data_IF_957484073608
#
_entry.id   IF_957484073608
#
_cell.length_a   1.000
_cell.length_b   1.000
_cell.length_c   1.000
_cell.angle_alpha   90.00
_cell.angle_beta   90.00
_cell.angle_gamma   90.00
#
_symmetry.space_group_name_H-M   'P 1'
#
loop_
_entity.id
_entity.type
_entity.pdbx_description
1 polymer ?
#
# COMPACT_ATOMS: atom_id res chain seq x y z
N UNK A 1 62.38 4.05 111.92
CA UNK A 1 62.00 5.24 112.31
C UNK A 1 61.41 6.03 111.17
N UNK A 2 59.49 6.45 111.27
CA UNK A 2 59.01 7.69 110.86
C UNK A 2 58.60 7.65 109.47
N UNK A 3 57.48 7.48 108.87
CA UNK A 3 56.95 7.90 108.14
C UNK A 3 56.73 9.34 107.67
N UNK A 4 56.90 9.28 106.28
CA UNK A 4 55.89 10.61 105.46
C UNK A 4 56.34 11.12 104.47
N UNK A 5 55.34 10.67 103.20
CA UNK A 5 54.09 11.35 102.92
C UNK A 5 54.08 12.44 102.37
N UNK A 6 53.87 13.13 101.34
CA UNK A 6 53.02 14.12 100.90
C UNK A 6 54.01 15.24 99.92
N UNK A 7 54.02 15.74 98.83
CA UNK A 7 52.73 15.86 97.82
C UNK A 7 52.41 16.20 96.70
N UNK A 8 51.37 15.67 96.27
CA UNK A 8 50.90 16.53 94.61
C UNK A 8 50.86 17.63 94.80
N UNK A 9 51.13 17.97 93.57
CA UNK A 9 49.56 19.16 92.78
C UNK A 9 49.74 19.08 91.65
N UNK A 10 48.74 19.11 91.15
CA UNK A 10 48.04 19.45 89.70
C UNK A 10 47.82 20.86 89.25
N UNK A 11 47.35 21.27 87.73
CA UNK A 11 47.69 21.25 87.07
C UNK A 11 47.69 22.65 86.80
N UNK A 12 48.54 23.53 85.66
CA UNK A 12 47.90 24.89 85.37
C UNK A 12 47.90 24.73 84.02
N UNK A 13 47.37 25.92 83.44
CA UNK A 13 47.17 25.89 82.23
C UNK A 13 47.36 26.58 80.92
N UNK A 14 47.32 25.66 79.77
CA UNK A 14 47.37 26.77 78.39
C UNK A 14 48.29 27.66 78.04
N UNK A 15 48.77 27.28 77.10
CA UNK A 15 49.37 28.33 76.09
C UNK A 15 49.12 26.80 74.77
N UNK A 16 47.68 27.95 74.19
CA UNK A 16 47.24 27.58 72.98
C UNK A 16 47.88 28.17 71.45
N UNK A 17 49.28 27.84 71.10
CA UNK A 17 49.98 28.18 69.86
C UNK A 17 48.71 27.78 68.84
N UNK A 18 48.78 28.97 67.67
CA UNK A 18 47.44 28.42 66.90
C UNK A 18 47.59 27.35 66.10
N UNK A 19 46.41 27.02 66.00
CA UNK A 19 46.44 25.71 65.03
C UNK A 19 46.42 26.62 63.55
N UNK A 20 47.97 26.25 62.78
CA UNK A 20 48.30 26.49 61.31
C UNK A 20 46.80 25.70 60.20
N UNK A 21 46.14 26.55 59.79
CA UNK A 21 45.51 25.51 58.62
C UNK A 21 46.38 24.54 58.25
N UNK A 22 45.19 23.49 58.41
CA UNK A 22 45.78 22.17 58.09
C UNK A 22 45.99 21.98 56.66
N UNK A 23 46.58 22.81 55.52
CA UNK A 23 46.55 22.77 54.46
C UNK A 23 46.38 21.44 53.79
N UNK A 24 45.64 21.22 52.69
CA UNK A 24 45.01 20.48 52.28
C UNK A 24 46.45 19.62 51.94
N UNK A 25 46.56 17.93 52.60
CA UNK A 25 47.48 17.21 52.50
C UNK A 25 47.41 17.08 50.90
N UNK A 26 48.80 16.62 50.01
CA UNK A 26 48.27 16.44 49.32
C UNK A 26 48.13 14.99 48.68
N UNK A 27 48.15 14.18 49.93
CA UNK A 27 47.75 12.90 49.33
C UNK A 27 45.82 13.03 49.77
N UNK A 28 45.04 13.90 50.04
CA UNK A 28 43.61 13.95 50.29
C UNK A 28 43.02 14.02 48.64
N UNK A 29 44.28 14.92 47.96
CA UNK A 29 43.62 15.47 46.41
C UNK A 29 43.63 13.93 45.57
N UNK A 30 44.87 13.56 45.74
CA UNK A 30 45.28 12.61 45.27
C UNK A 30 44.35 11.00 45.54
N UNK A 31 43.61 11.04 46.85
CA UNK A 31 42.91 10.28 46.95
C UNK A 31 41.35 10.12 46.29
N UNK A 32 40.89 11.81 46.52
CA UNK A 32 39.96 12.25 45.99
C UNK A 32 39.77 11.78 44.02
N UNK A 33 40.91 12.29 43.45
CA UNK A 33 40.97 12.03 42.21
C UNK A 33 40.68 10.70 41.72
N UNK A 34 41.71 9.84 42.52
CA UNK A 34 41.52 8.39 42.26
C UNK A 34 40.11 7.73 42.41
N UNK A 35 39.33 8.26 43.61
CA UNK A 35 38.02 7.68 43.62
C UNK A 35 37.04 8.23 42.92
N UNK A 36 36.94 9.29 41.94
CA UNK A 36 36.05 10.22 41.26
C UNK A 36 36.40 9.58 40.04
N UNK A 37 37.51 8.94 39.72
CA UNK A 37 38.17 8.32 38.01
C UNK A 37 37.49 6.83 38.39
N UNK A 38 37.87 6.45 39.33
CA UNK A 38 37.06 4.64 39.68
C UNK A 38 35.22 4.90 39.65
N UNK A 39 34.61 6.03 39.84
CA UNK A 39 33.22 6.06 39.41
C UNK A 39 33.18 6.21 38.30
N UNK A 40 33.39 7.35 37.53
CA UNK A 40 33.53 7.04 36.56
C UNK A 40 33.92 6.10 35.40
N UNK A 41 35.26 5.45 35.60
CA UNK A 41 35.16 3.82 34.91
C UNK A 41 33.87 2.95 35.21
N UNK A 42 33.47 3.07 36.37
CA UNK A 42 32.24 2.06 36.71
C UNK A 42 30.98 2.37 35.63
N UNK A 43 31.07 3.94 35.72
CA UNK A 43 30.03 4.37 34.84
C UNK A 43 30.03 3.81 33.70
N UNK A 44 31.20 3.98 33.29
CA UNK A 44 31.46 3.77 31.63
C UNK A 44 31.66 2.24 31.34
N UNK A 45 31.57 1.43 32.16
CA UNK A 45 32.04 -0.32 32.45
C UNK A 45 30.18 -0.56 32.15
N UNK A 46 29.44 0.20 33.23
CA UNK A 46 27.98 0.02 32.56
C UNK A 46 27.18 0.67 31.07
N UNK A 47 27.98 1.58 31.18
CA UNK A 47 27.17 1.81 30.05
C UNK A 47 27.25 1.72 28.32
N UNK A 48 28.66 0.83 28.59
CA UNK A 48 29.31 0.60 27.41
C UNK A 48 28.32 -1.17 27.65
N UNK A 49 28.56 -1.85 28.70
CA UNK A 49 28.42 -3.17 28.77
C UNK A 49 26.30 -2.69 28.12
N UNK A 50 25.51 -2.25 28.56
CA UNK A 50 23.96 -2.05 28.51
C UNK A 50 23.71 -1.38 26.98
N UNK A 51 24.76 -0.98 26.00
CA UNK A 51 24.95 -0.59 24.78
C UNK A 51 25.39 -1.71 23.65
N UNK A 52 26.35 -2.50 23.89
CA UNK A 52 26.46 -3.40 24.21
C UNK A 52 25.64 -4.49 23.33
N UNK A 53 24.44 -4.80 24.78
CA UNK A 53 23.44 -5.44 25.32
C UNK A 53 22.75 -4.95 23.99
N UNK A 54 22.25 -3.55 23.83
CA UNK A 54 20.98 -2.81 23.11
C UNK A 54 21.68 -3.64 21.39
N UNK A 55 22.82 -3.20 21.16
CA UNK A 55 23.19 -3.61 19.80
C UNK A 55 23.00 -4.58 19.45
N UNK A 56 23.74 -5.88 20.35
CA UNK A 56 23.65 -7.31 20.20
C UNK A 56 22.03 -7.99 20.07
N UNK A 57 21.35 -7.30 20.70
CA UNK A 57 19.62 -7.34 20.34
C UNK A 57 18.93 -7.16 18.82
N UNK A 58 19.64 -5.79 18.91
CA UNK A 58 19.12 -5.14 17.34
C UNK A 58 19.52 -5.98 16.59
N UNK A 59 20.99 -6.30 16.79
CA UNK A 59 21.64 -7.16 15.66
C UNK A 59 20.97 -8.83 15.42
N UNK A 60 20.46 -9.54 16.48
CA UNK A 60 19.64 -10.75 16.51
C UNK A 60 18.39 -10.49 15.81
N UNK A 61 17.51 -9.32 16.14
CA UNK A 61 16.18 -9.14 15.90
C UNK A 61 16.66 -9.05 13.84
N UNK A 62 17.56 -7.92 13.37
CA UNK A 62 17.75 -8.01 11.59
C UNK A 62 18.31 -9.29 11.71
N UNK A 63 18.80 -10.19 11.57
CA UNK A 63 19.10 -11.21 11.15
C UNK A 63 18.15 -12.06 11.59
N UNK A 64 17.26 -12.27 12.43
CA UNK A 64 15.92 -13.16 12.51
C UNK A 64 15.04 -12.57 11.27
N UNK A 65 14.80 -11.52 11.14
CA UNK A 65 14.24 -10.78 9.72
C UNK A 65 14.44 -10.89 8.44
N UNK A 66 15.57 -10.72 8.62
CA UNK A 66 16.56 -11.09 7.43
C UNK A 66 16.87 -13.09 6.99
N UNK A 67 16.34 -13.48 8.30
CA UNK A 67 16.05 -15.44 7.64
C UNK A 67 15.08 -15.26 7.44
N UNK A 68 13.93 -15.04 7.94
CA UNK A 68 12.25 -15.05 8.08
C UNK A 68 11.89 -14.31 6.25
N UNK A 69 12.53 -13.16 6.08
CA UNK A 69 12.60 -12.65 4.76
C UNK A 69 13.23 -13.51 3.37
N UNK A 70 14.25 -14.23 4.26
CA UNK A 70 14.76 -15.35 3.01
C UNK A 70 13.90 -16.40 3.33
N UNK A 71 13.40 -17.17 4.06
CA UNK A 71 12.28 -18.08 4.12
C UNK A 71 11.49 -17.78 3.43
N UNK A 72 10.64 -16.58 3.47
CA UNK A 72 9.17 -16.38 2.70
C UNK A 72 9.62 -16.16 1.03
N UNK A 73 10.75 -15.37 0.71
CA UNK A 73 11.67 -15.13 -0.50
C UNK A 73 11.60 -16.84 -1.36
N UNK A 74 12.33 -17.98 -0.12
CA UNK A 74 12.37 -19.55 -0.97
C UNK A 74 11.17 -20.03 -1.22
N UNK A 75 10.39 -19.72 -0.06
CA UNK A 75 8.56 -20.60 -0.17
C UNK A 75 7.77 -20.08 -1.39
N UNK A 76 7.99 -18.54 -1.51
CA UNK A 76 7.42 -17.91 -2.77
C UNK A 76 8.07 -18.51 -4.21
N UNK A 77 9.13 -18.72 -3.98
CA UNK A 77 10.17 -19.09 -5.70
C UNK A 77 9.92 -20.70 -5.53
N UNK A 78 9.68 -21.49 -4.74
CA UNK A 78 9.66 -23.12 -4.84
C UNK A 78 8.04 -22.57 -5.52
N UNK A 79 7.19 -22.00 -4.66
CA UNK A 79 5.56 -21.61 -5.01
C UNK A 79 5.59 -21.71 -6.96
N UNK A 80 6.23 -20.13 -6.99
CA UNK A 80 6.37 -19.93 -8.25
C UNK A 80 6.97 -20.87 -9.51
N UNK A 81 8.23 -21.91 -9.15
CA UNK A 81 8.62 -22.81 -9.65
C UNK A 81 7.80 -24.28 -9.60
N UNK A 82 7.11 -24.74 -8.72
CA UNK A 82 5.97 -25.57 -8.67
C UNK A 82 4.93 -25.40 -9.63
N UNK A 83 4.17 -23.75 -9.65
CA UNK A 83 3.61 -23.76 -10.74
C UNK A 83 4.07 -23.37 -12.30
N UNK A 84 5.11 -23.00 -12.01
CA UNK A 84 6.19 -23.22 -13.41
C UNK A 84 6.25 -24.55 -14.15
N UNK A 85 6.36 -25.70 -13.45
CA UNK A 85 6.65 -27.37 -13.83
C UNK A 85 4.52 -27.64 -14.33
N UNK A 86 4.57 -27.20 -13.48
CA UNK A 86 2.75 -27.82 -14.13
C UNK A 86 2.35 -26.66 -14.97
N UNK A 87 1.97 -27.43 -15.89
CA UNK A 87 1.18 -26.38 -17.12
C UNK A 87 -0.22 -25.69 -16.69
N UNK A 88 -0.99 -26.90 -16.04
CA UNK A 88 -2.55 -27.05 -16.04
C UNK A 88 -2.28 -25.55 -14.75
N UNK A 89 -1.36 -25.65 -13.77
CA UNK A 89 -1.25 -24.38 -12.99
C UNK A 89 -0.85 -23.13 -13.04
N UNK A 90 0.11 -23.18 -14.39
CA UNK A 90 0.31 -22.01 -14.91
C UNK A 90 -0.77 -21.19 -15.83
N UNK A 91 -1.95 -21.75 -15.94
CA UNK A 91 -3.09 -21.46 -16.56
C UNK A 91 -4.22 -21.09 -15.17
N UNK A 92 -3.71 -21.35 -14.27
CA UNK A 92 -4.62 -21.17 -13.09
C UNK A 92 -4.78 -19.53 -12.82
N UNK A 93 -6.13 -19.64 -12.82
CA UNK A 93 -6.41 -17.74 -12.58
C UNK A 93 -6.02 -16.73 -11.47
N UNK A 94 -5.83 -17.44 -10.52
CA UNK A 94 -5.40 -16.89 -10.03
C UNK A 94 -3.91 -16.44 -9.50
N UNK A 95 -3.26 -17.39 -10.18
CA UNK A 95 -2.04 -16.90 -10.80
C UNK A 95 -1.78 -15.75 -11.76
N UNK A 96 -2.72 -15.95 -13.10
CA UNK A 96 -2.44 -14.76 -14.08
C UNK A 96 -3.32 -13.58 -13.43
N UNK A 97 -4.14 -13.59 -12.41
CA UNK A 97 -4.41 -12.47 -11.70
C UNK A 97 -3.46 -11.62 -10.56
N UNK A 98 -2.93 -12.57 -10.10
CA UNK A 98 -1.75 -12.26 -9.10
C UNK A 98 -0.46 -11.76 -10.27
N UNK A 99 0.21 -12.61 -10.88
CA UNK A 99 0.90 -12.14 -11.98
C UNK A 99 0.59 -10.32 -12.55
N UNK A 100 -0.93 -10.27 -13.16
CA UNK A 100 -1.13 -9.06 -14.25
C UNK A 100 -1.04 -8.14 -12.36
N UNK A 101 -1.60 -8.01 -11.56
CA UNK A 101 -1.25 -7.35 -10.00
C UNK A 101 -0.22 -6.76 -10.05
N UNK A 102 0.79 -8.17 -9.69
CA UNK A 102 2.32 -7.89 -9.57
C UNK A 102 2.67 -7.00 -10.91
N UNK A 103 2.87 -7.20 -11.90
CA UNK A 103 2.78 -6.62 -13.30
C UNK A 103 2.45 -5.14 -13.66
N UNK A 104 1.37 -4.75 -12.55
CA UNK A 104 0.72 -3.56 -12.90
C UNK A 104 1.67 -2.77 -12.07
N UNK A 105 2.58 -3.55 -11.18
CA UNK A 105 2.82 -1.85 -9.99
C UNK A 105 4.24 -1.44 -10.88
N UNK A 106 4.80 -2.03 -12.30
CA UNK A 106 5.72 -1.02 -13.16
C UNK A 106 5.13 -0.47 -14.00
N UNK A 107 5.32 0.52 -14.34
CA UNK A 107 5.36 1.83 -14.94
C UNK A 107 5.07 1.57 -16.01
N UNK A 108 6.02 1.19 -16.71
CA UNK A 108 6.33 0.78 -18.33
C UNK A 108 4.52 0.02 -19.01
N UNK A 109 4.41 -1.32 -17.70
CA UNK A 109 3.66 -2.39 -18.65
C UNK A 109 2.42 -1.53 -17.94
N UNK A 110 2.01 -0.63 -17.14
CA UNK A 110 0.93 0.10 -16.38
C UNK A 110 0.51 0.59 -17.66
N UNK A 111 1.39 1.52 -18.43
CA UNK A 111 1.17 2.79 -19.44
C UNK A 111 0.94 1.99 -20.49
N UNK A 112 1.41 1.20 -20.78
CA UNK A 112 1.07 0.56 -21.98
C UNK A 112 -0.76 -0.13 -22.29
N UNK A 113 -0.71 -0.80 -20.94
CA UNK A 113 -1.78 -1.09 -20.91
C UNK A 113 -3.16 -0.29 -20.72
N UNK A 114 -2.91 0.72 -20.14
CA UNK A 114 -3.66 1.96 -20.20
C UNK A 114 -4.05 2.39 -21.33
N UNK A 115 -2.91 2.77 -22.10
CA UNK A 115 -2.98 3.02 -23.65
C UNK A 115 -3.82 2.63 -25.20
N UNK A 116 -3.62 0.96 -24.13
CA UNK A 116 -4.17 0.45 -25.13
C UNK A 116 -6.20 0.00 -24.30
N UNK A 117 -6.24 -0.23 -23.43
CA UNK A 117 -7.66 0.11 -22.63
C UNK A 117 -8.60 1.59 -23.59
N UNK A 118 -7.94 2.74 -23.33
CA UNK A 118 -8.26 3.92 -23.65
C UNK A 118 -8.35 3.96 -25.26
N UNK A 119 -7.82 3.50 -26.14
CA UNK A 119 -7.84 3.03 -27.45
C UNK A 119 -9.19 2.32 -27.71
N UNK A 120 -9.00 1.24 -27.25
CA UNK A 120 -10.02 -0.03 -27.40
C UNK A 120 -11.02 0.78 -27.15
N UNK A 121 -11.54 1.07 -26.17
CA UNK A 121 -12.55 1.76 -25.23
C UNK A 121 -13.22 2.68 -26.45
N UNK A 122 -12.45 3.39 -26.82
CA UNK A 122 -12.77 4.50 -27.90
C UNK A 122 -13.82 4.12 -28.74
N UNK A 123 -12.76 3.27 -29.54
CA UNK A 123 -13.09 2.26 -31.03
C UNK A 123 -14.55 1.90 -30.70
N UNK A 124 -14.55 0.80 -29.90
CA UNK A 124 -15.25 -0.10 -29.91
C UNK A 124 -16.45 0.43 -29.12
N UNK A 125 -16.45 0.77 -28.41
CA UNK A 125 -17.57 2.46 -27.28
C UNK A 125 -18.00 2.95 -28.74
N UNK A 126 -17.24 3.84 -28.61
CA UNK A 126 -17.98 5.04 -30.12
C UNK A 126 -18.71 4.14 -31.19
N UNK A 127 -18.33 3.17 -31.31
CA UNK A 127 -19.31 2.56 -32.62
C UNK A 127 -20.50 1.85 -31.95
N UNK A 128 -20.67 0.94 -30.55
CA UNK A 128 -21.61 0.50 -30.09
C UNK A 128 -22.54 1.43 -29.61
N UNK A 129 -22.07 2.73 -29.00
CA UNK A 129 -23.22 3.69 -28.88
C UNK A 129 -23.29 4.67 -29.99
N UNK A 130 -23.25 4.86 -30.74
CA UNK A 130 -23.86 5.50 -32.03
C UNK A 130 -25.02 5.09 -32.53
N UNK A 131 -25.89 6.43 -32.25
CA UNK A 131 -27.35 5.93 -32.99
C UNK A 131 -26.93 5.09 -34.35
N UNK A 132 -28.19 4.19 -33.93
CA UNK A 132 -28.49 3.09 -35.54
C UNK A 132 -29.80 3.60 -36.02
N UNK A 133 -29.47 3.94 -37.07
CA UNK A 133 -30.93 4.57 -38.19
C UNK A 133 -31.71 2.98 -38.17
N UNK A 134 -31.54 2.41 -37.80
CA UNK A 134 -32.75 1.45 -37.54
C UNK A 134 -33.68 1.77 -36.28
N UNK A 135 -33.50 2.92 -34.97
CA UNK A 135 -34.14 2.78 -33.93
C UNK A 135 -34.73 3.97 -33.99
N UNK A 136 -34.54 5.02 -35.08
CA UNK A 136 -35.31 6.49 -35.22
C UNK A 136 -36.16 6.25 -36.01
N UNK A 137 -36.87 4.98 -36.73
CA UNK A 137 -38.19 5.39 -37.45
C UNK A 137 -39.41 5.18 -36.92
N UNK A 138 -39.48 5.28 -35.58
CA UNK A 138 -40.70 5.12 -34.65
C UNK A 138 -40.92 6.02 -33.98
N UNK A 139 -41.88 7.14 -34.53
CA UNK A 139 -42.20 8.01 -34.00
C UNK A 139 -43.29 7.42 -32.73
N UNK A 140 -43.43 7.55 -31.38
CA UNK A 140 -44.25 7.51 -30.98
C UNK A 140 -44.08 6.63 -29.75
N UNK A 141 -42.83 5.63 -29.40
CA UNK A 141 -42.45 4.73 -28.23
C UNK A 141 -41.88 5.10 -27.48
N UNK A 142 -41.72 5.67 -26.03
CA UNK A 142 -40.73 5.99 -25.37
C UNK A 142 -39.74 4.97 -25.27
N UNK A 143 -38.32 5.70 -26.16
CA UNK A 143 -37.22 4.83 -26.40
C UNK A 143 -36.66 3.83 -24.84
N UNK A 144 -37.10 2.31 -24.93
CA UNK A 144 -36.24 1.64 -23.66
C UNK A 144 -35.12 1.47 -24.31
N UNK A 145 -34.17 1.95 -22.93
CA UNK A 145 -32.64 2.15 -23.04
C UNK A 145 -32.11 0.83 -23.72
N UNK A 146 -31.18 1.00 -24.63
CA UNK A 146 -30.18 0.23 -25.58
C UNK A 146 -29.61 -0.66 -24.36
N UNK A 147 -29.43 -1.67 -24.34
CA UNK A 147 -28.53 -2.27 -23.70
C UNK A 147 -27.20 -2.91 -24.40
N UNK A 148 -26.41 -2.66 -24.00
CA UNK A 148 -24.62 -2.30 -24.85
C UNK A 148 -24.14 -3.23 -24.31
N UNK A 149 -23.52 -4.59 -24.88
CA UNK A 149 -23.00 -5.53 -24.41
C UNK A 149 -21.80 -5.75 -25.20
N UNK A 150 -20.52 -5.49 -25.21
CA UNK A 150 -19.27 -5.45 -26.20
C UNK A 150 -18.36 -5.94 -25.22
N UNK A 151 -17.24 -6.78 -25.77
CA UNK A 151 -16.22 -7.68 -25.55
C UNK A 151 -14.95 -7.33 -25.87
N UNK A 152 -13.93 -7.10 -26.17
CA UNK A 152 -12.95 -6.98 -25.81
C UNK A 152 -11.32 -7.32 -25.29
N UNK A 153 -10.37 -8.07 -25.94
CA UNK A 153 -9.40 -8.21 -25.80
C UNK A 153 -8.41 -7.15 -25.51
N UNK A 154 -7.81 -7.91 -24.41
CA UNK A 154 -6.35 -7.09 -24.19
C UNK A 154 -5.22 -7.58 -24.38
N UNK A 155 -4.03 -7.14 -25.27
CA UNK A 155 -3.15 -8.21 -25.90
C UNK A 155 -1.83 -7.40 -24.91
N UNK A 156 -0.74 -8.37 -24.68
CA UNK A 156 0.79 -8.17 -24.81
C UNK A 156 1.22 -8.51 -25.40
N UNK A 157 2.41 -7.66 -26.04
CA UNK A 157 3.64 -8.15 -26.93
C UNK A 157 4.40 -8.47 -25.87
N UNK A 158 4.81 -9.59 -25.72
CA UNK A 158 6.24 -9.79 -25.17
C UNK A 158 7.15 -10.12 -26.27
N UNK A 159 7.79 -8.48 -26.26
CA UNK A 159 9.09 -8.34 -26.59
C UNK A 159 10.20 -9.04 -26.82
N UNK A 160 9.71 -10.05 -27.57
CA UNK A 160 10.56 -11.59 -28.38
C UNK A 160 11.00 -11.33 -30.01
N UNK A 161 11.78 -10.48 -30.39
CA UNK A 161 12.15 -10.11 -31.72
C UNK A 161 11.92 -11.15 -33.06
N UNK A 162 11.63 -12.60 -32.12
CA UNK A 162 11.74 -13.58 -32.99
C UNK A 162 10.37 -14.29 -32.83
N UNK A 163 10.01 -14.03 -32.05
CA UNK A 163 7.94 -15.05 -31.86
C UNK A 163 7.10 -13.83 -31.52
N UNK A 164 6.20 -13.36 -32.56
CA UNK A 164 5.21 -12.45 -32.12
C UNK A 164 4.09 -13.50 -31.73
N UNK A 165 4.12 -13.98 -30.68
CA UNK A 165 2.73 -14.51 -30.05
C UNK A 165 2.18 -13.72 -29.15
N UNK A 166 1.52 -13.23 -29.80
CA UNK A 166 0.46 -12.49 -29.40
C UNK A 166 -0.13 -12.78 -28.11
N UNK A 167 0.05 -12.90 -27.34
CA UNK A 167 -0.93 -13.56 -25.92
C UNK A 167 -2.28 -12.76 -25.17
N UNK A 168 -3.49 -12.98 -25.49
CA UNK A 168 -4.60 -12.32 -24.68
C UNK A 168 -3.93 -12.40 -22.94
N UNK A 169 -3.61 -10.89 -22.56
CA UNK A 169 -3.17 -11.09 -20.94
C UNK A 169 -4.79 -11.43 -20.40
N UNK A 170 -6.12 -10.35 -21.05
CA UNK A 170 -7.05 -10.78 -20.14
C UNK A 170 -8.39 -9.80 -20.90
N UNK A 171 -9.47 -10.01 -20.84
CA UNK A 171 -10.62 -9.95 -21.45
C UNK A 171 -11.42 -8.50 -20.99
N UNK A 172 -12.05 -7.89 -21.32
CA UNK A 172 -12.97 -6.84 -20.97
C UNK A 172 -14.37 -6.88 -21.67
N UNK A 173 -15.30 -7.05 -20.77
CA UNK A 173 -17.09 -7.07 -21.28
C UNK A 173 -17.68 -5.65 -20.52
N UNK A 174 -18.38 -5.27 -21.31
CA UNK A 174 -18.93 -4.19 -20.66
C UNK A 174 -20.47 -3.79 -21.16
N UNK A 175 -20.90 -4.08 -19.79
CA UNK A 175 -22.77 -4.40 -20.01
C UNK A 175 -23.22 -3.18 -19.79
N UNK A 176 -23.65 -2.25 -20.38
CA UNK A 176 -24.22 -0.80 -20.22
C UNK A 176 -25.61 -0.78 -20.67
N UNK A 177 -26.37 0.12 -20.07
CA UNK A 177 -27.87 0.30 -20.76
C UNK A 177 -27.89 1.93 -21.34
N UNK A 178 -27.73 2.39 -22.57
CA UNK A 178 -27.69 3.92 -23.22
C UNK A 178 -29.26 4.24 -22.89
N UNK A 179 -28.83 5.12 -22.15
CA UNK A 179 -30.11 6.27 -21.98
C UNK A 179 -29.65 7.56 -22.95
N UNK A 180 -30.66 7.85 -24.19
CA UNK A 180 -30.40 8.60 -25.01
C UNK A 180 -29.94 10.34 -25.11
N UNK A 181 -30.48 10.52 -23.27
CA UNK A 181 -30.01 12.03 -23.22
C UNK A 181 -28.76 12.32 -22.98
N UNK A 182 -27.47 11.44 -23.06
CA UNK A 182 -26.22 11.51 -22.73
C UNK A 182 -25.61 11.65 -23.88
N UNK A 183 -24.51 12.88 -23.95
CA UNK A 183 -23.14 12.77 -24.91
C UNK A 183 -22.52 11.31 -25.09
N UNK A 184 -22.46 10.31 -26.35
CA UNK A 184 -21.73 9.25 -26.55
C UNK A 184 -20.12 9.64 -25.91
N UNK A 185 -19.86 10.78 -26.19
CA UNK A 185 -18.41 10.91 -25.84
C UNK A 185 -17.80 10.80 -23.88
N UNK A 186 -18.48 11.71 -23.68
CA UNK A 186 -19.33 11.66 -22.22
C UNK A 186 -19.42 10.61 -21.83
N UNK A 187 -20.01 9.57 -22.03
CA UNK A 187 -20.34 8.19 -21.27
C UNK A 187 -18.81 6.96 -21.46
N UNK A 188 -18.06 7.67 -23.03
CA UNK A 188 -17.43 6.84 -23.47
C UNK A 188 -16.09 7.65 -22.26
N UNK A 189 -15.71 8.16 -21.97
CA UNK A 189 -14.82 8.87 -21.01
C UNK A 189 -14.83 8.33 -19.80
N UNK A 190 -16.30 8.41 -19.51
CA UNK A 190 -16.60 8.42 -18.16
C UNK A 190 -16.08 6.18 -17.84
N UNK A 191 -16.43 5.72 -19.09
CA UNK A 191 -16.02 4.40 -19.17
C UNK A 191 -14.62 3.98 -18.97
N UNK A 192 -13.80 4.91 -19.93
CA UNK A 192 -12.36 4.89 -19.52
C UNK A 192 -11.63 5.03 -18.21
N UNK A 193 -12.50 6.48 -17.51
CA UNK A 193 -11.93 7.02 -16.47
C UNK A 193 -12.03 5.93 -15.38
N UNK A 194 -13.32 5.36 -15.02
CA UNK A 194 -13.39 4.16 -14.52
C UNK A 194 -13.04 2.76 -14.69
N UNK A 195 -12.67 2.28 -15.72
CA UNK A 195 -11.86 1.43 -15.97
C UNK A 195 -9.76 1.83 -15.33
N UNK A 196 -9.67 3.18 -15.71
CA UNK A 196 -8.43 3.16 -15.74
C UNK A 196 -8.29 3.23 -13.75
N UNK A 197 -9.05 4.00 -13.42
CA UNK A 197 -9.42 4.03 -11.67
C UNK A 197 -8.90 2.80 -10.76
N UNK A 198 -9.99 1.63 -11.57
CA UNK A 198 -10.41 0.20 -11.28
C UNK A 198 -8.56 -0.41 -11.31
N UNK A 199 -7.94 -0.11 -12.35
CA UNK A 199 -6.37 -0.82 -13.11
C UNK A 199 -5.40 0.38 -12.01
N UNK A 200 -5.43 1.27 -11.46
CA UNK A 200 -4.48 1.83 -10.82
C UNK A 200 -4.19 1.03 -9.63
N UNK A 201 -2.36 0.82 -9.02
CA UNK A 201 -2.23 0.23 -8.04
C UNK A 201 -2.75 1.16 -6.58
N UNK A 202 -2.79 2.47 -6.43
CA UNK A 202 -3.21 3.38 -5.72
C UNK A 202 -4.38 3.20 -4.82
N UNK A 203 -5.85 2.69 -5.58
CA UNK A 203 -6.77 3.07 -5.56
C UNK A 203 -7.36 1.43 -4.70
N UNK A 204 -7.86 1.24 -3.40
CA UNK A 204 -8.51 0.85 -2.12
C UNK A 204 -9.74 0.33 -2.99
N UNK A 205 -9.78 -0.85 -3.85
CA UNK A 205 -10.62 -1.62 -4.64
C UNK A 205 -11.77 -1.88 -3.88
N UNK A 206 -11.64 -2.29 -2.46
CA UNK A 206 -12.95 -2.91 -2.20
C UNK A 206 -14.19 -1.94 -1.32
N UNK A 207 -13.83 -0.26 -1.60
CA UNK A 207 -14.59 0.34 -1.24
C UNK A 207 -15.54 1.33 -2.60
N UNK A 208 -14.32 1.31 -3.67
CA UNK A 208 -14.83 2.45 -4.34
C UNK A 208 -15.75 1.44 -5.92
N UNK A 209 -16.53 2.56 -6.11
CA UNK A 209 -17.45 2.14 -7.17
C UNK A 209 -17.67 3.28 -7.81
N UNK A 210 -17.47 2.91 -9.25
CA UNK A 210 -17.34 4.04 -10.36
C UNK A 210 -19.12 4.27 -10.72
N UNK A 211 -19.46 5.76 -11.01
CA UNK A 211 -20.27 5.96 -11.62
C UNK A 211 -20.31 6.79 -13.28
N UNK A 212 -21.26 5.84 -13.80
CA UNK A 212 -21.77 5.67 -14.97
C UNK A 212 -23.46 6.31 -15.32
N UNK A 213 -22.50 7.35 -16.37
CA UNK A 213 -24.24 8.02 -16.95
C UNK A 213 -24.89 8.81 -15.15
N UNK A 214 -24.71 8.81 -14.09
CA UNK A 214 -25.25 9.09 -12.82
C UNK A 214 -25.94 7.63 -12.26
N UNK A 215 -25.50 6.79 -12.88
CA UNK A 215 -25.67 5.05 -12.02
C UNK A 215 -24.51 4.61 -11.40
N UNK A 216 -24.62 4.02 -10.27
CA UNK A 216 -23.71 3.16 -10.08
C UNK A 216 -22.70 2.45 -10.78
N UNK A 217 -21.89 1.71 -11.36
CA UNK A 217 -21.18 1.04 -11.83
C UNK A 217 -20.31 -0.27 -10.91
N UNK A 218 -20.66 -1.52 -11.38
CA UNK A 218 -19.85 -2.60 -10.31
C UNK A 218 -18.45 -2.73 -11.51
N UNK A 219 -17.26 -2.84 -10.69
CA UNK A 219 -16.05 -3.71 -11.75
C UNK A 219 -15.37 -4.62 -10.89
N UNK A 220 -15.96 -6.10 -11.71
CA UNK A 220 -15.04 -7.62 -10.88
C UNK A 220 -14.72 -7.83 -12.06
N UNK A 221 -13.71 -8.70 -11.72
CA UNK A 221 -13.09 -9.66 -11.90
C UNK A 221 -14.25 -11.18 -12.35
N UNK A 222 -14.83 -11.85 -13.63
CA UNK A 222 -15.55 -12.87 -13.42
C UNK A 222 -15.00 -14.24 -13.32
N UNK A 223 -14.99 -14.64 -11.96
CA UNK A 223 -14.78 -16.43 -11.83
C UNK A 223 -15.06 -17.08 -12.03
N UNK A 224 -15.83 -17.50 -12.89
CA UNK A 224 -16.35 -18.53 -13.71
C UNK A 224 -15.74 -18.65 -15.39
N UNK A 225 -15.22 -17.40 -16.03
CA UNK A 225 -14.19 -17.70 -17.14
C UNK A 225 -13.00 -18.45 -17.10
N UNK A 226 -12.97 -19.30 -17.83
CA UNK A 226 -11.65 -20.40 -18.39
C UNK A 226 -11.36 -20.39 -19.94
N UNK A 227 -10.40 -20.22 -20.67
CA UNK A 227 -8.76 -19.97 -19.87
C UNK A 227 -8.20 -18.53 -18.72
N UNK A 228 -9.15 -17.46 -19.57
CA UNK A 228 -8.62 -15.90 -19.68
C UNK A 228 -9.10 -14.89 -18.95
N UNK A 229 -8.82 -14.46 -18.18
CA UNK A 229 -9.12 -14.10 -17.05
C UNK A 229 -10.40 -12.95 -17.58
N UNK A 230 -11.62 -12.21 -17.18
CA UNK A 230 -12.89 -11.50 -17.84
C UNK A 230 -12.90 -10.47 -16.67
N UNK A 231 -12.77 -8.73 -16.88
CA UNK A 231 -12.86 -8.18 -16.47
C UNK A 231 -14.50 -7.73 -16.81
N UNK A 232 -15.61 -7.77 -16.30
CA UNK A 232 -16.77 -7.29 -16.09
C UNK A 232 -17.04 -5.60 -15.57
N UNK A 233 -17.21 -4.75 -16.35
CA UNK A 233 -17.93 -3.39 -16.27
C UNK A 233 -19.73 -3.67 -16.16
N UNK A 234 -20.70 -3.54 -14.95
CA UNK A 234 -21.40 -3.79 -15.02
C UNK A 234 -22.54 -2.32 -14.81
N UNK A 235 -23.45 -1.51 -15.55
CA UNK A 235 -24.09 -0.70 -14.65
C UNK A 235 -24.99 -1.29 -14.46
N UNK A 236 -25.27 -0.70 -12.69
CA UNK A 236 -26.56 -1.37 -12.13
C UNK A 236 -27.97 -0.27 -12.05
N UNK A 237 -28.73 -1.53 -12.28
CA UNK A 237 -30.02 -0.76 -12.63
C UNK A 237 -30.58 0.12 -11.05
N UNK A 238 -30.08 0.36 -10.29
CA UNK A 238 -30.32 0.35 -8.97
C UNK A 238 -30.47 1.71 -9.11
N UNK A 239 -30.95 2.90 -9.63
CA UNK A 239 -30.73 4.12 -9.82
C UNK A 239 -31.66 4.43 -10.37
N UNK A 240 -32.60 3.85 -11.15
CA UNK A 240 -34.00 4.57 -12.10
C UNK A 240 -35.06 4.53 -11.39
N UNK A 241 -35.27 4.63 -10.14
CA UNK A 241 -36.52 4.58 -9.36
C UNK A 241 -36.61 6.04 -8.48
N UNK A 242 -35.52 6.82 -9.12
CA UNK A 242 -35.66 8.27 -8.44
C UNK A 242 -35.53 9.30 -9.63
N UNK A 243 -37.27 9.27 -10.24
CA UNK A 243 -38.01 9.96 -11.03
C UNK A 243 -37.84 11.88 -10.88
N UNK A 244 -37.14 12.01 -11.39
CA UNK A 244 -36.59 13.55 -12.07
C UNK A 244 -37.95 13.94 -12.05
N UNK A 245 -38.70 14.57 -11.35
CA UNK A 245 -40.19 14.98 -11.35
C UNK A 245 -39.57 16.40 -11.69
N UNK A 246 -39.89 17.13 -13.02
CA UNK A 246 -39.71 18.14 -13.89
C UNK A 246 -40.49 19.26 -13.26
N UNK A 247 -40.71 20.02 -12.30
CA UNK A 247 -41.71 20.86 -12.02
C UNK A 247 -41.58 21.98 -13.10
N UNK A 248 -42.00 21.85 -14.61
CA UNK A 248 -42.27 23.00 -15.10
C UNK A 248 -43.04 24.14 -14.13
N UNK A 249 -42.71 25.27 -13.48
CA UNK A 249 -43.79 26.24 -13.59
C UNK A 249 -44.32 26.45 -14.68
N UNK A 250 -45.70 26.00 -15.25
CA UNK A 250 -46.33 27.04 -15.98
C UNK A 250 -47.07 28.03 -15.31
N UNK A 251 -46.01 29.56 -15.42
CA UNK A 251 -46.08 30.90 -15.24
C UNK A 251 -47.93 31.05 -15.65
N UNK A 252 -49.13 31.04 -15.10
CA UNK A 252 -50.08 31.49 -15.63
C UNK A 252 -50.24 33.00 -15.86
N UNK A 253 -50.64 33.12 -17.03
CA UNK A 253 -51.06 34.27 -17.39
C UNK A 253 -52.22 34.79 -16.98
#
# INVERSE_FOLDING_TARGET
MINSIAAADSPLAQVAVPSQPSGSQPGQIWMATSGVLFIALAGLAIFTKTTIQKLEKARRFEEFKNRELKKKLKLSLQTITKMERNPDLIHSREFNLDYLRLRMEDKQFHFAIMNQIKIKVKDKMSVALRPSQASEGLVGIPSTGRKVDEIFDVNYDLNDPHQQKQGVLFRIQIKLTKIPTQATSQTVSQIVDALLGYMSPETDHDTWQPTLQGRIARIDWDQKAKPTPLLVLEQLNSGANVTFRTQRMAKRA
#
